data_IF_349743136706
#
_entry.id   IF_349743136706
#
_cell.length_a   1.000
_cell.length_b   1.000
_cell.length_c   1.000
_cell.angle_alpha   90.00
_cell.angle_beta   90.00
_cell.angle_gamma   90.00
#
_symmetry.space_group_name_H-M   'P 1'
#
loop_
_entity.id
_entity.type
_entity.pdbx_description
1 polymer ?
#
# COMPACT_ATOMS: atom_id res chain seq x y z
N UNK A 1 -4.74 26.18 17.10
CA UNK A 1 -3.41 25.39 16.11
C UNK A 1 -3.63 24.85 15.01
N UNK A 2 -3.13 25.37 14.29
CA UNK A 2 -4.04 24.88 12.50
C UNK A 2 -2.58 24.34 12.09
N UNK A 3 -2.67 23.27 11.69
CA UNK A 3 -1.38 22.18 11.56
C UNK A 3 -0.98 22.95 9.97
N UNK A 4 0.28 23.22 10.23
CA UNK A 4 0.99 23.91 8.61
C UNK A 4 1.50 22.91 7.62
N UNK A 5 0.15 22.65 6.77
CA UNK A 5 0.82 21.49 5.63
C UNK A 5 1.47 21.96 4.66
N UNK A 6 2.62 21.93 5.46
CA UNK A 6 3.93 22.11 4.39
C UNK A 6 3.60 21.66 3.06
N UNK A 7 3.48 22.06 1.90
CA UNK A 7 3.35 22.00 0.55
C UNK A 7 4.82 21.22 -0.47
N UNK A 8 4.82 19.61 0.03
CA UNK A 8 6.35 19.31 -0.55
C UNK A 8 6.17 19.42 -1.65
N UNK A 9 7.55 19.91 -2.68
CA UNK A 9 7.50 20.06 -4.06
C UNK A 9 7.14 18.14 -4.43
N UNK A 10 6.47 17.96 -5.55
CA UNK A 10 6.77 16.66 -6.18
C UNK A 10 8.18 15.98 -6.33
N UNK A 11 8.97 17.01 -6.98
CA UNK A 11 10.36 16.14 -6.78
C UNK A 11 11.31 16.42 -5.32
N UNK A 12 10.95 16.53 -4.33
CA UNK A 12 10.87 16.00 -2.65
C UNK A 12 10.23 14.96 -2.29
N UNK A 13 8.73 14.66 -2.74
CA UNK A 13 8.38 13.45 -2.35
C UNK A 13 9.16 12.28 -3.63
N UNK A 14 9.69 12.29 -4.50
CA UNK A 14 10.46 11.34 -5.30
C UNK A 14 11.94 11.02 -4.70
N UNK A 15 12.22 11.85 -3.74
CA UNK A 15 13.84 11.22 -3.42
C UNK A 15 13.59 10.53 -1.94
N UNK A 16 13.78 9.76 -1.84
CA UNK A 16 13.98 7.94 -0.93
C UNK A 16 12.53 7.38 -0.20
N UNK A 17 11.51 7.79 -1.58
CA UNK A 17 10.34 7.06 -1.58
C UNK A 17 10.04 6.07 -2.31
N UNK A 18 10.90 5.41 -2.60
CA UNK A 18 10.85 3.98 -3.43
C UNK A 18 9.70 3.16 -3.92
N UNK A 19 9.36 2.91 -2.75
CA UNK A 19 8.04 1.82 -2.28
C UNK A 19 6.86 2.94 -2.56
N UNK A 20 6.19 4.46 -2.17
CA UNK A 20 5.32 4.87 -2.58
C UNK A 20 5.09 5.64 -3.84
N UNK A 21 6.66 5.32 -4.73
CA UNK A 21 6.36 5.31 -5.39
C UNK A 21 6.02 4.13 -6.68
N UNK A 22 6.19 3.10 -6.35
CA UNK A 22 5.08 1.60 -6.96
C UNK A 22 3.92 1.80 -6.44
N UNK A 23 3.46 2.41 -5.41
CA UNK A 23 1.76 2.44 -5.11
C UNK A 23 1.13 3.09 -6.25
N UNK A 24 2.37 4.65 -6.34
CA UNK A 24 1.30 5.21 -7.67
C UNK A 24 1.24 4.40 -8.76
N UNK A 25 2.16 3.65 -9.15
CA UNK A 25 2.52 3.20 -10.44
C UNK A 25 1.16 1.94 -10.85
N UNK A 26 1.03 1.07 -9.20
CA UNK A 26 0.66 -0.02 -9.21
C UNK A 26 -1.32 0.86 -9.17
N UNK A 27 -1.48 1.22 -8.83
CA UNK A 27 -2.78 2.20 -9.22
C UNK A 27 -2.98 2.98 -10.18
N UNK A 28 -1.92 3.54 -11.06
CA UNK A 28 -2.38 4.49 -11.98
C UNK A 28 -2.36 2.97 -13.49
N UNK A 29 -1.86 1.88 -13.18
CA UNK A 29 -1.92 0.81 -13.77
C UNK A 29 -3.13 -0.11 -13.73
N UNK A 30 -3.58 0.55 -12.55
CA UNK A 30 -4.96 -0.49 -12.70
C UNK A 30 -6.12 0.16 -12.90
N UNK A 31 -5.72 1.30 -12.83
CA UNK A 31 -7.07 2.64 -13.61
C UNK A 31 -6.87 2.38 -14.70
N UNK A 32 -5.96 2.45 -15.59
CA UNK A 32 -5.70 2.12 -16.69
C UNK A 32 -6.19 0.76 -17.31
N UNK A 33 -6.85 -0.25 -16.43
CA UNK A 33 -6.99 -1.81 -16.81
C UNK A 33 -5.53 -2.53 -17.46
N UNK A 34 -4.16 -1.90 -17.14
CA UNK A 34 -3.40 -2.99 -17.49
C UNK A 34 -3.23 -4.35 -17.72
N UNK A 35 -3.80 -4.99 -15.75
CA UNK A 35 -4.09 -6.30 -15.76
C UNK A 35 -4.83 -6.92 -16.80
N UNK A 36 -6.24 -6.38 -17.11
CA UNK A 36 -6.94 -6.79 -18.06
C UNK A 36 -6.18 -6.89 -19.27
N UNK A 37 -6.07 -5.66 -19.73
CA UNK A 37 -6.05 -5.29 -21.51
C UNK A 37 -4.20 -6.40 -21.51
N UNK A 38 -3.51 -6.72 -20.59
CA UNK A 38 -2.20 -7.37 -20.78
C UNK A 38 -2.25 -8.85 -20.74
N UNK A 39 -3.11 -8.47 -19.70
CA UNK A 39 -2.55 -9.95 -18.39
C UNK A 39 -3.73 -10.83 -18.27
N UNK A 40 -5.55 -10.43 -19.18
CA UNK A 40 -6.44 -11.06 -18.79
C UNK A 40 -6.90 -11.66 -17.43
N UNK A 41 -6.07 -10.51 -16.00
CA UNK A 41 -6.46 -10.70 -15.38
C UNK A 41 -7.97 -9.48 -14.59
N UNK A 42 -9.12 -10.50 -13.57
CA UNK A 42 -10.39 -9.05 -13.94
C UNK A 42 -9.77 -8.18 -12.54
N UNK A 43 -9.26 -8.73 -12.00
CA UNK A 43 -8.51 -7.77 -10.84
C UNK A 43 -7.47 -8.22 -9.89
N UNK A 44 -6.55 -7.37 -9.61
CA UNK A 44 -5.96 -7.53 -8.31
C UNK A 44 -5.56 -6.73 -6.88
N UNK A 45 -4.61 -7.12 -5.88
CA UNK A 45 -4.82 -6.62 -4.76
C UNK A 45 -2.88 -6.58 -4.97
N UNK A 46 -2.27 -5.45 -4.25
CA UNK A 46 -0.79 -5.42 -4.14
C UNK A 46 -0.56 -6.02 -2.42
N UNK A 47 0.39 -7.08 -2.28
CA UNK A 47 0.28 -7.35 -0.95
C UNK A 47 1.64 -7.01 -0.85
N UNK A 48 2.17 -6.15 0.63
CA UNK A 48 3.46 -5.68 0.92
C UNK A 48 3.77 -6.64 1.87
N UNK A 49 5.05 -7.69 1.73
CA UNK A 49 5.43 -7.71 3.05
C UNK A 49 6.92 -7.44 3.52
N UNK A 50 6.67 -7.37 4.56
CA UNK A 50 8.17 -6.11 5.24
C UNK A 50 8.68 -7.26 6.32
N UNK A 51 10.35 -6.79 6.74
CA UNK A 51 10.79 -7.96 7.29
C UNK A 51 10.32 -8.30 8.82
N UNK A 52 9.70 -7.08 9.37
CA UNK A 52 9.06 -7.21 11.46
C UNK A 52 7.68 -6.57 11.42
N UNK A 53 7.08 -6.46 12.27
CA UNK A 53 6.06 -6.00 12.57
C UNK A 53 5.97 -4.76 12.44
N UNK A 54 6.43 -4.12 12.99
CA UNK A 54 6.89 -2.53 13.38
C UNK A 54 7.26 -2.06 12.02
N UNK A 55 7.43 -2.53 11.09
CA UNK A 55 7.88 -1.62 9.66
C UNK A 55 6.08 -1.94 8.58
N UNK A 56 5.49 -2.34 9.49
CA UNK A 56 3.86 -2.78 8.57
C UNK A 56 3.57 -0.82 9.13
N UNK A 57 3.44 -1.15 10.39
CA UNK A 57 3.04 0.16 10.85
C UNK A 57 3.45 1.50 9.93
N UNK A 58 4.59 1.24 10.15
CA UNK A 58 5.90 2.79 9.48
C UNK A 58 5.30 2.99 7.99
N UNK A 59 5.35 1.48 6.90
CA UNK A 59 5.00 2.02 5.79
C UNK A 59 2.96 2.66 5.49
N UNK A 60 2.40 1.91 6.46
CA UNK A 60 1.04 2.40 6.37
C UNK A 60 1.05 3.69 6.64
N UNK A 61 1.69 4.13 7.92
CA UNK A 61 1.69 5.74 8.29
C UNK A 61 2.28 6.28 7.14
N UNK A 62 3.41 6.16 6.37
CA UNK A 62 3.73 6.90 5.14
C UNK A 62 2.65 7.31 4.01
N UNK A 63 1.81 5.87 3.38
CA UNK A 63 0.95 5.52 2.98
C UNK A 63 -0.31 7.03 3.52
N UNK A 64 -0.68 6.87 4.59
CA UNK A 64 -1.87 7.59 4.95
C UNK A 64 -1.12 9.18 4.91
N UNK A 65 0.23 9.59 5.21
CA UNK A 65 0.81 10.84 5.11
C UNK A 65 0.78 11.63 4.01
N UNK A 66 1.25 10.37 2.66
CA UNK A 66 1.58 10.65 1.08
C UNK A 66 0.30 10.54 0.60
N UNK A 67 -0.52 9.48 0.52
CA UNK A 67 -0.88 8.78 -0.49
C UNK A 67 -2.70 8.62 -0.47
N UNK A 68 -3.36 9.12 1.05
CA UNK A 68 -4.63 8.96 1.32
C UNK A 68 -5.31 10.53 0.90
N UNK A 69 -4.84 10.94 0.28
CA UNK A 69 -4.98 12.38 0.34
C UNK A 69 -4.48 13.48 -0.80
N UNK A 70 -5.55 14.45 -1.66
CA UNK A 70 -5.20 14.72 -2.94
C UNK A 70 -5.80 14.24 -3.93
N UNK A 71 -4.65 14.40 -5.25
CA UNK A 71 -4.13 14.37 -6.15
C UNK A 71 -3.98 12.67 -6.45
N UNK A 72 -3.57 12.32 -5.73
CA UNK A 72 -3.10 10.84 -5.40
C UNK A 72 -3.91 9.70 -4.60
N UNK A 73 -5.02 10.54 -4.28
CA UNK A 73 -6.18 9.59 -3.01
C UNK A 73 -6.02 7.65 -3.96
N UNK A 74 -5.49 7.23 -2.99
CA UNK A 74 -5.63 6.06 -3.64
C UNK A 74 -7.00 5.04 -2.48
N UNK A 75 -7.16 4.06 -2.71
CA UNK A 75 -8.35 3.36 -2.02
C UNK A 75 -7.44 2.45 -0.85
N UNK A 76 -7.31 2.38 0.15
CA UNK A 76 -6.48 2.22 1.35
C UNK A 76 -6.93 0.38 0.90
N UNK A 77 -7.98 -0.16 0.76
CA UNK A 77 -7.66 -1.67 0.43
C UNK A 77 -7.52 -1.80 -0.71
N UNK A 78 -7.17 -1.46 -1.50
CA UNK A 78 -6.14 -1.76 -2.83
C UNK A 78 -4.54 -2.22 -2.20
N UNK A 79 -3.77 -1.76 -1.33
CA UNK A 79 -3.34 -2.35 -0.59
C UNK A 79 -2.92 -3.04 0.42
N UNK A 80 -2.17 -4.29 0.65
CA UNK A 80 -2.53 -4.99 1.62
C UNK A 80 -0.82 -5.01 2.77
N UNK A 81 -1.27 -5.15 3.88
CA UNK A 81 0.61 -4.87 4.25
C UNK A 81 0.82 -6.37 5.20
N UNK A 82 1.26 -7.21 5.77
CA UNK A 82 2.05 -7.91 6.60
C UNK A 82 3.38 -8.16 6.75
N UNK A 83 3.81 -8.93 7.82
CA UNK A 83 4.98 -9.44 7.20
C UNK A 83 5.23 -10.35 7.99
N UNK A 84 7.03 -11.17 7.63
CA UNK A 84 7.31 -12.88 7.77
C UNK A 84 6.73 -13.22 9.39
N UNK A 85 6.81 -12.81 9.81
CA UNK A 85 6.77 -13.60 11.48
C UNK A 85 5.02 -13.38 11.40
N UNK A 86 4.31 -12.45 10.59
CA UNK A 86 2.87 -12.53 10.65
C UNK A 86 2.49 -14.11 9.87
N UNK A 87 3.06 -14.01 8.41
CA UNK A 87 2.87 -15.36 7.68
C UNK A 87 3.52 -16.58 8.05
N UNK A 88 4.79 -16.80 8.76
CA UNK A 88 5.21 -18.01 9.58
C UNK A 88 3.90 -18.44 10.47
N UNK A 89 3.52 -17.39 11.77
CA UNK A 89 2.29 -17.98 12.49
C UNK A 89 1.12 -18.78 11.88
N UNK A 90 0.76 -18.54 10.35
CA UNK A 90 -0.04 -18.92 9.68
C UNK A 90 0.22 -20.12 8.74
N UNK A 91 1.48 -21.07 9.27
CA UNK A 91 2.53 -21.95 8.26
C UNK A 91 2.75 -21.81 6.89
N UNK A 92 2.82 -20.14 6.94
CA UNK A 92 3.52 -19.75 5.34
C UNK A 92 1.71 -19.88 4.55
N UNK A 93 0.84 -20.00 4.83
CA UNK A 93 -0.31 -20.19 4.06
C UNK A 93 -1.02 -18.37 3.96
N UNK A 94 -0.74 -17.52 3.41
CA UNK A 94 -1.08 -16.26 3.20
C UNK A 94 -3.09 -16.64 2.74
N UNK A 95 -3.27 -17.40 2.50
CA UNK A 95 -4.34 -17.20 2.07
C UNK A 95 -5.70 -17.54 3.69
N UNK A 96 -5.21 -17.77 4.61
CA UNK A 96 -5.54 -17.99 6.08
C UNK A 96 -5.27 -16.91 6.92
N UNK A 97 -4.51 -16.18 6.50
CA UNK A 97 -4.40 -14.97 7.39
C UNK A 97 -4.89 -13.36 7.26
N UNK A 98 -5.36 -13.33 8.31
CA UNK A 98 -5.63 -11.47 8.42
C UNK A 98 -4.67 -10.56 7.45
N UNK A 99 -5.12 -9.49 6.35
CA UNK A 99 -3.99 -8.85 5.85
C UNK A 99 -5.04 -7.47 7.21
N UNK A 100 -3.62 -6.64 6.26
CA UNK A 100 -3.83 -5.03 7.00
C UNK A 100 -4.14 -4.00 5.70
N UNK A 101 -5.18 -3.29 5.51
CA UNK A 101 -5.18 -2.55 4.75
C UNK A 101 -4.19 -1.09 5.34
N UNK A 102 -3.96 -0.34 4.14
CA UNK A 102 -3.36 0.99 4.36
C UNK A 102 -3.84 1.79 5.43
N UNK A 103 -4.53 1.45 5.77
CA UNK A 103 -5.53 2.11 6.74
C UNK A 103 -5.38 1.73 8.05
N UNK A 104 -4.40 0.11 8.19
CA UNK A 104 -4.71 -0.76 9.47
C UNK A 104 -6.03 -1.29 9.68
N UNK A 105 -7.08 -1.29 9.05
CA UNK A 105 -7.66 -2.74 9.34
C UNK A 105 -7.48 -3.77 8.91
N UNK A 106 -8.47 -4.50 9.17
CA UNK A 106 -8.19 -5.94 9.02
C UNK A 106 -9.27 -6.34 7.59
N UNK A 107 -8.83 -6.92 6.37
CA UNK A 107 -9.28 -7.56 5.51
C UNK A 107 -9.50 -8.75 5.30
N UNK A 108 -10.35 -9.49 5.45
CA UNK A 108 -10.49 -11.01 4.87
C UNK A 108 -10.88 -11.24 3.21
N UNK A 109 -9.92 -11.69 2.81
CA UNK A 109 -9.74 -12.09 1.55
C UNK A 109 -11.50 -12.89 1.20
#
# INVERSE_FOLDING_TARGET
MGADVRHQSPRSFFKGSSILRKYVVYQRAFRQKVHTKLFGIPAFQVLTVTTKPGRVEQMQQAWRNHLAKGVHAINPAFFLFTDWETIEQHEGDILSMPFLSAKGEELVL
#
